data_IF_732848809165
#
_entry.id   IF_732848809165
#
_cell.length_a   1.000
_cell.length_b   1.000
_cell.length_c   1.000
_cell.angle_alpha   90.00
_cell.angle_beta   90.00
_cell.angle_gamma   90.00
#
_symmetry.space_group_name_H-M   'P 1'
#
loop_
_entity.id
_entity.type
_entity.pdbx_description
1 polymer ?
#
# COMPACT_ATOMS: atom_id res chain seq x y z
N UNK A 1 14.85 -0.06 -22.25
CA UNK A 1 14.36 -1.29 -21.28
C UNK A 1 14.11 -1.58 -19.89
N UNK A 2 15.17 -0.79 -19.67
CA UNK A 2 15.34 -0.51 -18.37
C UNK A 2 14.77 -0.22 -17.26
N UNK A 3 13.69 0.85 -17.35
CA UNK A 3 12.86 1.05 -16.50
C UNK A 3 11.30 0.64 -15.95
N UNK A 4 11.06 -0.26 -16.26
CA UNK A 4 9.54 -0.88 -16.14
C UNK A 4 10.28 -1.94 -14.72
N UNK A 5 11.13 -2.39 -14.62
CA UNK A 5 11.76 -3.43 -13.33
C UNK A 5 11.91 -2.28 -12.09
N UNK A 6 11.69 -1.17 -12.17
CA UNK A 6 12.10 -0.12 -11.13
C UNK A 6 10.65 -0.22 -10.59
N UNK A 7 9.99 0.14 -11.42
CA UNK A 7 8.11 1.01 -10.83
C UNK A 7 7.68 0.03 -9.92
N UNK A 8 7.75 -1.75 -10.46
CA UNK A 8 7.00 -2.66 -9.37
C UNK A 8 7.72 -2.69 -8.35
N UNK A 9 8.97 -2.29 -7.81
CA UNK A 9 9.69 -2.42 -6.88
C UNK A 9 9.11 -1.67 -6.06
N UNK A 10 9.16 -0.43 -6.28
CA UNK A 10 8.66 0.61 -6.03
C UNK A 10 7.16 0.63 -5.72
N UNK A 11 6.46 0.06 -5.94
CA UNK A 11 4.75 -0.13 -5.72
C UNK A 11 4.74 -1.10 -4.57
N UNK A 12 5.64 -2.07 -4.76
CA UNK A 12 5.58 -3.50 -3.51
C UNK A 12 5.83 -2.40 -2.33
N UNK A 13 7.28 -1.63 -2.70
CA UNK A 13 7.86 -1.20 -1.05
C UNK A 13 7.00 -0.11 -0.52
N UNK A 14 6.60 0.70 -1.10
CA UNK A 14 5.11 1.64 -1.18
C UNK A 14 4.16 1.03 -0.67
N UNK A 15 3.57 -0.31 -0.82
CA UNK A 15 2.64 -1.37 -0.75
C UNK A 15 3.00 -1.73 0.86
N UNK A 16 3.87 -2.07 0.95
CA UNK A 16 4.78 -2.73 2.30
C UNK A 16 4.57 -1.50 3.42
N UNK A 17 5.15 -0.13 2.92
CA UNK A 17 5.35 0.50 3.71
C UNK A 17 4.18 1.68 4.39
N UNK A 18 3.09 1.27 3.98
CA UNK A 18 1.76 1.74 3.80
C UNK A 18 1.00 0.61 4.97
N UNK A 19 0.92 -0.65 4.15
CA UNK A 19 0.33 -1.57 5.15
C UNK A 19 1.32 -1.96 6.58
N UNK A 20 2.54 -1.65 6.52
CA UNK A 20 3.47 -1.63 8.01
C UNK A 20 3.05 -0.19 8.89
N UNK A 21 2.86 1.03 8.36
CA UNK A 21 2.06 1.87 8.97
C UNK A 21 0.92 2.17 9.35
N UNK A 22 0.02 1.11 8.72
CA UNK A 22 -1.32 1.05 9.00
C UNK A 22 -1.84 0.20 9.73
N UNK A 23 -0.64 -0.64 10.12
CA UNK A 23 -0.56 -2.27 11.46
C UNK A 23 -0.44 -0.99 12.83
N UNK A 24 0.28 -0.15 12.55
CA UNK A 24 0.30 0.66 13.84
C UNK A 24 -0.74 0.89 14.49
N UNK A 25 -0.57 0.76 15.96
CA UNK A 25 -1.71 1.12 17.01
C UNK A 25 -2.58 2.50 16.76
N UNK A 26 -3.44 2.89 16.87
CA UNK A 26 -4.40 3.84 16.29
C UNK A 26 -3.95 5.44 17.00
N UNK A 27 -3.00 5.12 18.83
CA UNK A 27 -2.75 6.05 19.32
C UNK A 27 -1.61 6.45 18.70
N UNK A 28 -0.69 5.77 17.71
CA UNK A 28 0.56 6.14 16.89
C UNK A 28 -0.20 6.86 16.04
N UNK A 29 -1.21 6.59 14.66
CA UNK A 29 -1.46 7.43 14.13
C UNK A 29 -2.45 8.46 13.96
N UNK A 30 -3.07 8.48 14.97
CA UNK A 30 -4.02 9.75 15.66
C UNK A 30 -3.53 10.38 16.57
N UNK A 31 -3.23 11.37 16.36
CA UNK A 31 -3.01 12.90 17.30
C UNK A 31 -4.24 13.29 18.17
N UNK A 32 -3.68 14.56 18.87
CA UNK A 32 -4.81 14.92 19.64
C UNK A 32 -6.72 14.84 18.66
N UNK A 33 -6.53 15.76 18.03
CA UNK A 33 -7.26 16.45 17.45
C UNK A 33 -7.27 15.62 15.96
N UNK A 34 -6.44 15.78 14.90
CA UNK A 34 -6.23 14.90 13.82
C UNK A 34 -4.91 13.41 13.58
N UNK A 35 -5.26 13.02 12.45
CA UNK A 35 -3.99 12.26 12.16
C UNK A 35 -2.89 12.65 12.61
N UNK A 36 -1.67 11.40 12.97
CA UNK A 36 -0.41 12.25 13.76
C UNK A 36 0.38 12.77 12.16
N UNK A 37 1.60 13.21 12.52
CA UNK A 37 2.63 13.58 11.10
C UNK A 37 2.36 12.04 10.71
N UNK A 38 2.72 10.86 10.79
CA UNK A 38 2.56 9.49 10.48
C UNK A 38 1.63 9.04 10.18
N UNK A 39 0.45 9.70 10.53
CA UNK A 39 -1.16 9.17 10.40
C UNK A 39 -1.47 10.04 8.84
N UNK A 40 -1.12 11.28 8.55
CA UNK A 40 -1.36 12.34 7.66
C UNK A 40 -0.25 11.97 6.62
N UNK A 41 1.33 11.45 6.72
CA UNK A 41 1.91 10.91 5.44
C UNK A 41 1.31 9.56 4.73
N UNK A 42 1.06 8.48 6.11
CA UNK A 42 0.31 7.47 5.26
C UNK A 42 -1.23 8.20 4.46
N UNK A 43 -2.49 8.95 4.79
CA UNK A 43 -3.19 9.10 3.97
C UNK A 43 -3.24 10.37 3.39
N UNK A 44 -2.00 11.48 3.16
CA UNK A 44 -2.11 11.88 2.07
C UNK A 44 -1.28 11.77 1.06
N UNK A 45 -0.59 10.77 1.40
CA UNK A 45 1.26 10.67 0.85
C UNK A 45 1.14 9.57 0.03
N UNK A 46 1.18 8.46 1.03
CA UNK A 46 1.65 6.99 0.94
C UNK A 46 0.29 6.15 -0.07
N UNK A 47 -0.90 6.40 0.53
CA UNK A 47 -2.20 5.72 -0.34
C UNK A 47 -2.43 6.18 -1.35
N UNK A 48 -2.57 7.48 -1.51
CA UNK A 48 -2.46 8.33 -3.15
C UNK A 48 -1.28 7.87 -4.07
N UNK A 49 -0.31 7.96 -3.78
CA UNK A 49 0.93 7.54 -4.51
C UNK A 49 0.78 5.79 -4.95
N UNK A 50 0.22 5.46 -4.11
CA UNK A 50 0.15 3.59 -4.19
C UNK A 50 -0.61 3.37 -5.00
N UNK A 51 -1.98 4.29 -5.22
CA UNK A 51 -3.13 4.39 -6.00
C UNK A 51 -2.57 4.84 -7.71
N UNK A 52 -2.13 5.79 -7.34
CA UNK A 52 -1.71 6.30 -8.55
C UNK A 52 -0.68 4.99 -9.25
N UNK A 53 -0.09 4.56 -8.42
CA UNK A 53 1.39 3.87 -9.24
C UNK A 53 0.50 2.33 -9.73
N UNK A 54 -0.64 1.93 -8.79
CA UNK A 54 -1.66 0.81 -9.09
C UNK A 54 -2.37 1.11 -10.55
N UNK A 55 -2.92 2.13 -10.95
CA UNK A 55 -3.82 2.47 -12.22
C UNK A 55 -2.24 2.85 -13.14
N UNK A 56 -1.68 3.25 -12.88
CA UNK A 56 -0.76 3.64 -13.93
C UNK A 56 0.16 2.17 -14.11
N UNK A 57 0.41 1.18 -13.85
CA UNK A 57 1.04 0.09 -14.02
C UNK A 57 -0.20 -0.87 -14.82
N UNK A 58 -1.38 -0.83 -13.84
CA UNK A 58 -2.52 -1.53 -14.33
C UNK A 58 -2.75 -0.99 -15.99
N UNK A 59 -2.83 0.06 -15.80
CA UNK A 59 -2.99 0.37 -17.52
C UNK A 59 -2.15 0.08 -18.62
N UNK A 60 -0.51 0.17 -18.04
CA UNK A 60 0.64 -0.13 -19.17
C UNK A 60 0.29 -1.81 -19.66
N UNK A 61 0.25 -2.41 -18.58
CA UNK A 61 -0.29 -3.89 -18.29
C UNK A 61 -1.02 -4.39 -19.15
N UNK A 62 -2.76 -3.31 -19.20
CA UNK A 62 -3.94 -4.26 -20.10
C UNK A 62 -2.90 -3.92 -21.55
N UNK A 63 -2.62 -3.03 -21.30
CA UNK A 63 -2.29 -2.35 -23.47
C UNK A 63 -0.71 -3.49 -23.50
N UNK A 64 -0.58 -4.25 -22.91
CA UNK A 64 0.70 -5.26 -22.96
C UNK A 64 0.11 -6.58 -22.91
N UNK A 65 -1.32 -6.81 -22.89
CA UNK A 65 -2.36 -7.88 -22.36
C UNK A 65 -1.22 -8.79 -21.44
N UNK A 66 -0.63 -7.99 -20.26
CA UNK A 66 -0.08 -9.09 -19.00
C UNK A 66 -0.79 -9.08 -18.22
N UNK A 67 -2.10 -9.45 -18.22
CA UNK A 67 -3.24 -10.19 -17.22
C UNK A 67 -2.54 -10.72 -15.73
N UNK A 68 -1.97 -11.44 -16.17
CA UNK A 68 -0.99 -12.63 -15.19
C UNK A 68 -0.41 -11.25 -13.82
N UNK A 69 0.77 -10.63 -14.48
CA UNK A 69 1.20 -9.76 -13.49
C UNK A 69 0.22 -8.67 -13.04
N UNK A 70 -0.91 -7.89 -13.60
CA UNK A 70 -1.76 -7.17 -12.69
C UNK A 70 -2.28 -7.72 -11.62
N UNK A 71 -2.95 -9.80 -12.02
CA UNK A 71 -3.63 -10.45 -10.97
C UNK A 71 -2.11 -10.99 -9.63
N UNK A 72 -0.97 -10.73 -9.86
CA UNK A 72 -0.35 -11.01 -9.37
C UNK A 72 -0.21 -9.45 -8.09
N UNK A 73 0.16 -8.33 -8.87
CA UNK A 73 0.03 -7.12 -8.13
C UNK A 73 -1.41 -6.89 -7.40
N UNK A 74 -2.54 -7.33 -7.31
CA UNK A 74 -4.09 -7.32 -7.05
C UNK A 74 -3.81 -8.48 -5.62
N UNK A 75 -3.23 -9.66 -6.12
CA UNK A 75 -2.91 -10.29 -4.97
C UNK A 75 -2.25 -9.97 -3.92
N UNK A 76 -1.15 -9.58 -4.18
CA UNK A 76 -0.40 -9.15 -3.34
C UNK A 76 -1.28 -7.82 -2.35
N UNK A 77 -1.88 -7.28 -2.95
CA UNK A 77 -2.25 -5.69 -2.90
C UNK A 77 -3.38 -6.56 -1.60
N UNK A 78 -4.27 -7.45 -1.38
CA UNK A 78 -5.22 -7.88 -0.97
C UNK A 78 -4.44 -8.88 0.80
N UNK A 79 -3.98 -9.29 0.42
CA UNK A 79 -2.77 -10.16 0.90
C UNK A 79 -2.27 -9.33 2.03
N UNK A 80 -1.13 -8.10 1.96
CA UNK A 80 -0.81 -7.15 2.47
C UNK A 80 -2.20 -6.37 3.25
N UNK A 81 -2.92 -5.65 2.57
CA UNK A 81 -4.57 -5.48 3.60
C UNK A 81 -4.61 -5.93 4.32
N UNK A 82 -5.20 -7.23 4.10
CA UNK A 82 -5.36 -8.08 4.75
C UNK A 82 -4.67 -8.92 6.14
N UNK A 83 -3.37 -8.70 6.28
CA UNK A 83 -2.29 -8.77 7.06
C UNK A 83 -2.26 -7.88 7.62
N UNK A 84 -2.30 -6.68 7.57
CA UNK A 84 -2.17 -5.53 8.40
C UNK A 84 -3.36 -5.34 9.50
N UNK A 85 -4.66 -5.49 8.47
CA UNK A 85 -5.75 -5.70 9.29
C UNK A 85 -5.97 -6.66 9.96
N UNK A 86 -5.53 -7.58 10.35
CA UNK A 86 -5.48 -8.81 11.46
C UNK A 86 -4.50 -8.24 12.27
N UNK A 87 -3.18 -8.17 11.96
CA UNK A 87 -2.30 -7.13 12.62
C UNK A 87 -2.42 -6.33 13.76
N UNK A 88 -3.36 -5.52 13.20
CA UNK A 88 -4.26 -4.53 13.84
C UNK A 88 -4.99 -4.28 14.56
N UNK A 89 -6.02 -5.61 14.25
CA UNK A 89 -7.29 -6.10 15.42
C UNK A 89 -6.30 -7.16 16.35
N UNK A 90 -5.41 -7.59 16.58
CA UNK A 90 -4.54 -8.66 17.62
C UNK A 90 -3.69 -7.17 18.11
N UNK A 91 -3.32 -6.00 17.88
CA UNK A 91 -2.97 -5.30 19.09
C UNK A 91 -4.06 -4.96 19.64
N UNK A 92 -4.89 -4.56 19.09
CA UNK A 92 -6.26 -3.94 19.88
C UNK A 92 -6.81 -4.69 20.92
N UNK A 93 -6.37 -5.68 20.52
CA UNK A 93 -7.02 -7.34 21.71
C UNK A 93 -5.70 -7.49 22.97
N UNK A 94 -4.66 -6.99 22.59
CA UNK A 94 -3.83 -6.90 23.88
C UNK A 94 -3.25 -5.65 24.59
#
# INVERSE_FOLDING_TARGET
MLKKINLNKVFIIILLASGTIYSLPSKVLIGVYSPSLLGWFLVAFLVPLMFILLIWLSIIDLRKNRIKLLLERLLILIIVLGLSLGFKYLIKFF
#
